data_IF_703117876427
#
_entry.id   IF_703117876427
#
_cell.length_a   1.000
_cell.length_b   1.000
_cell.length_c   1.000
_cell.angle_alpha   90.00
_cell.angle_beta   90.00
_cell.angle_gamma   90.00
#
_symmetry.space_group_name_H-M   'P 1'
#
loop_
_entity.id
_entity.type
_entity.pdbx_description
1 polymer ?
#
# COMPACT_ATOMS: atom_id res chain seq x y z
N UNK A 1 -14.75 6.99 6.65
CA UNK A 1 -14.59 6.85 8.25
C UNK A 1 -13.26 7.22 8.46
N UNK A 2 -12.14 6.47 8.03
CA UNK A 2 -10.95 6.57 8.36
C UNK A 2 -9.99 8.69 8.27
N UNK A 3 -10.58 9.09 7.15
CA UNK A 3 -10.23 10.43 7.02
C UNK A 3 -10.89 11.21 8.40
N UNK A 4 -12.50 10.69 8.39
CA UNK A 4 -13.24 11.27 9.69
C UNK A 4 -12.40 11.56 10.72
N UNK A 5 -11.90 10.15 11.75
CA UNK A 5 -11.08 10.06 12.43
C UNK A 5 -9.91 10.87 12.24
N UNK A 6 -9.11 10.68 11.77
CA UNK A 6 -7.65 11.30 11.50
C UNK A 6 -8.52 13.35 11.57
N UNK A 7 -9.30 13.72 10.97
CA UNK A 7 -10.03 15.01 10.88
C UNK A 7 -10.00 15.27 12.88
N UNK A 8 -11.09 14.69 13.42
CA UNK A 8 -10.85 14.45 14.93
C UNK A 8 -10.31 14.56 15.48
N UNK A 9 -8.70 14.31 15.19
CA UNK A 9 -7.76 13.80 15.71
C UNK A 9 -6.70 15.12 15.23
N UNK A 10 -6.81 15.51 14.76
CA UNK A 10 -5.83 17.05 14.15
C UNK A 10 -5.27 16.89 13.38
N UNK A 11 -5.37 15.28 12.97
CA UNK A 11 -3.74 14.64 12.00
C UNK A 11 -4.74 14.50 10.91
N UNK A 12 -3.76 14.64 9.59
CA UNK A 12 -3.56 14.23 8.40
C UNK A 12 -3.99 13.15 7.88
N UNK A 13 -4.75 12.62 7.26
CA UNK A 13 -4.98 11.25 6.73
C UNK A 13 -4.50 11.61 5.03
N UNK A 14 -3.28 10.36 4.63
CA UNK A 14 -2.95 10.19 3.62
C UNK A 14 -2.71 8.55 2.94
N UNK A 15 -4.20 8.24 2.21
CA UNK A 15 -4.25 6.80 1.85
C UNK A 15 -3.26 6.30 1.05
N UNK A 16 -2.33 5.15 1.48
CA UNK A 16 -1.20 5.01 0.11
C UNK A 16 -1.55 3.37 -0.38
N UNK A 17 -1.62 3.58 -1.96
CA UNK A 17 -2.16 2.95 -2.98
C UNK A 17 -0.54 2.16 -3.40
N UNK A 18 -0.82 0.67 -2.96
CA UNK A 18 0.10 -0.29 -3.34
C UNK A 18 0.13 -1.39 -4.68
N UNK A 19 0.27 -0.73 -5.55
CA UNK A 19 0.48 -1.59 -6.26
C UNK A 19 1.94 -2.30 -6.59
N UNK A 20 1.78 -3.91 -7.35
CA UNK A 20 2.39 -4.59 -7.58
C UNK A 20 2.42 -5.68 -8.70
N UNK A 21 3.20 -6.12 -9.41
CA UNK A 21 2.88 -6.94 -10.75
C UNK A 21 2.65 -8.47 -10.09
N UNK A 22 1.52 -8.80 -10.85
CA UNK A 22 1.13 -10.42 -10.61
C UNK A 22 2.21 -11.33 -10.06
N UNK A 23 3.42 -11.47 -10.87
CA UNK A 23 3.99 -12.20 -10.70
C UNK A 23 5.24 -11.71 -9.73
N UNK A 24 5.73 -11.11 -9.80
CA UNK A 24 6.50 -10.38 -8.47
C UNK A 24 5.73 -10.39 -7.09
N UNK A 25 4.80 -10.33 -7.36
CA UNK A 25 3.75 -10.43 -6.02
C UNK A 25 3.87 -12.22 -5.15
N UNK A 26 3.07 -13.37 -6.72
CA UNK A 26 3.51 -14.24 -6.59
C UNK A 26 5.04 -15.15 -6.11
N UNK A 27 6.03 -14.45 -6.63
CA UNK A 27 7.45 -14.61 -5.83
C UNK A 27 7.85 -14.26 -4.73
N UNK A 28 7.37 -12.72 -4.00
CA UNK A 28 7.33 -12.50 -2.89
C UNK A 28 6.43 -13.25 -1.74
N UNK A 29 5.23 -13.54 -1.99
CA UNK A 29 4.26 -14.22 -1.05
C UNK A 29 4.93 -15.51 -0.89
N UNK A 30 5.70 -16.08 -1.68
CA UNK A 30 6.61 -17.91 -1.61
C UNK A 30 7.47 -17.89 -0.83
N UNK A 31 7.79 -16.02 -0.60
CA UNK A 31 9.67 -16.36 0.49
C UNK A 31 9.19 -16.81 1.58
N UNK A 32 10.35 -17.99 2.51
CA UNK A 32 10.16 -18.32 3.61
C UNK A 32 10.10 -17.55 5.02
N UNK A 33 11.13 -16.64 4.74
CA UNK A 33 10.45 -15.79 5.28
C UNK A 33 9.17 -15.42 5.82
N UNK A 34 8.07 -15.26 4.93
CA UNK A 34 6.56 -15.08 5.11
C UNK A 34 5.80 -15.93 5.92
N UNK A 35 6.83 -17.43 5.74
CA UNK A 35 6.36 -18.14 6.69
C UNK A 35 6.15 -18.33 8.09
N UNK A 36 7.69 -17.79 8.58
CA UNK A 36 7.76 -17.34 9.67
C UNK A 36 7.29 -16.67 10.57
N UNK A 37 6.64 -15.66 10.04
CA UNK A 37 6.06 -14.54 10.50
C UNK A 37 4.74 -14.72 9.85
N UNK A 38 3.92 -15.92 10.33
CA UNK A 38 2.55 -16.40 9.76
C UNK A 38 1.73 -15.31 8.67
N UNK A 39 2.64 -15.12 7.80
CA UNK A 39 2.32 -13.86 6.48
C UNK A 39 1.11 -14.95 5.48
N UNK A 40 0.68 -15.23 5.16
CA UNK A 40 -0.55 -15.77 3.98
C UNK A 40 1.17 -16.32 2.54
N UNK A 41 0.91 -17.15 2.34
CA UNK A 41 2.48 -17.53 1.21
C UNK A 41 1.66 -18.72 -0.02
N UNK A 42 0.21 -18.44 -0.08
CA UNK A 42 -0.52 -19.01 -1.09
C UNK A 42 -0.01 -18.32 -2.92
N UNK A 43 0.91 -19.19 -3.82
CA UNK A 43 1.25 -18.36 -4.64
C UNK A 43 0.15 -18.06 -5.54
N UNK A 44 -1.48 -18.68 -5.88
CA UNK A 44 -2.32 -18.69 -6.40
C UNK A 44 -2.84 -17.51 -6.03
N UNK A 45 -3.21 -16.72 -4.66
CA UNK A 45 -3.54 -15.73 -3.87
C UNK A 45 -3.87 -14.54 -4.64
N UNK A 46 -2.44 -14.26 -5.07
CA UNK A 46 -2.34 -12.51 -5.75
C UNK A 46 -2.91 -12.40 -7.49
N UNK A 47 -3.09 -14.06 -7.89
CA UNK A 47 -3.73 -14.54 -9.03
C UNK A 47 -4.96 -14.45 -9.23
N UNK A 48 -5.75 -14.97 -7.97
CA UNK A 48 -7.45 -14.52 -7.84
C UNK A 48 -7.49 -13.22 -7.29
N UNK A 49 -6.67 -12.40 -6.80
CA UNK A 49 -6.90 -10.94 -6.54
C UNK A 49 -7.08 -10.35 -7.65
N UNK A 50 -5.84 -10.14 -8.38
CA UNK A 50 -5.61 -9.75 -9.56
C UNK A 50 -7.05 -10.10 -10.62
N UNK A 51 -7.69 -10.83 -10.64
CA UNK A 51 -8.91 -10.98 -11.50
C UNK A 51 -10.28 -10.65 -10.92
N UNK A 52 -10.21 -10.04 -9.31
CA UNK A 52 -11.27 -9.65 -8.90
C UNK A 52 -11.18 -7.70 -9.24
N UNK A 53 -10.46 -7.41 -10.20
CA UNK A 53 -10.14 -5.87 -10.36
C UNK A 53 -9.10 -4.96 -9.11
N UNK A 54 -8.90 -3.81 -9.74
CA UNK A 54 -8.24 -3.35 -9.23
C UNK A 54 -8.05 -3.18 -7.61
N UNK A 55 -6.68 -2.90 -7.13
CA UNK A 55 -6.82 -2.59 -5.61
C UNK A 55 -8.40 -1.28 -5.32
N UNK A 56 -8.34 -1.95 -3.75
CA UNK A 56 -9.39 -0.04 -3.39
C UNK A 56 -8.77 0.78 -4.41
N UNK A 57 -9.56 1.74 -4.31
CA UNK A 57 -9.30 3.70 -4.37
C UNK A 57 -9.81 4.33 -3.70
N UNK A 58 -9.08 5.03 -2.86
CA UNK A 58 -9.93 5.90 -1.86
C UNK A 58 -10.77 7.26 -2.37
N UNK A 59 -9.91 7.46 -3.81
CA UNK A 59 -10.66 8.94 -4.08
C UNK A 59 -10.44 10.07 -3.38
N UNK A 60 -9.31 10.13 -2.82
CA UNK A 60 -8.63 10.84 -1.64
C UNK A 60 -7.54 12.09 -2.08
N UNK A 61 -7.69 13.33 -1.87
CA UNK A 61 -7.25 14.25 -2.58
C UNK A 61 -5.65 14.17 -2.00
N UNK A 62 -5.05 13.71 -1.33
CA UNK A 62 -4.36 13.28 -0.70
C UNK A 62 -3.91 11.80 -0.60
N UNK A 63 -4.32 10.91 -1.68
CA UNK A 63 -4.19 9.29 -2.26
C UNK A 63 -2.84 9.38 -2.70
N UNK A 64 -1.42 8.51 -2.16
CA UNK A 64 -0.27 8.56 -3.28
C UNK A 64 -0.94 6.81 -3.66
N UNK A 65 -0.12 7.30 -4.93
CA UNK A 65 -0.42 5.75 -5.73
C UNK A 65 1.14 5.30 -5.87
N UNK A 66 1.58 4.31 -5.06
CA UNK A 66 3.09 3.89 -5.84
C UNK A 66 3.10 2.09 -6.17
N UNK A 67 3.73 2.11 -7.78
CA UNK A 67 4.36 0.65 -7.99
C UNK A 67 5.36 0.59 -6.88
N UNK A 68 5.68 -1.15 -6.43
CA UNK A 68 6.57 -1.28 -5.46
C UNK A 68 7.04 -2.58 -6.03
N UNK A 69 6.59 -2.89 -7.53
CA UNK A 69 7.06 -4.04 -8.18
C UNK A 69 8.77 -4.32 -8.25
N UNK A 70 9.17 -3.24 -8.52
CA UNK A 70 11.10 -3.13 -8.60
C UNK A 70 11.76 -2.25 -7.23
N UNK A 71 10.44 -1.81 -6.01
CA UNK A 71 11.17 -0.76 -5.41
C UNK A 71 11.15 -1.93 -3.57
N UNK A 72 11.93 -1.43 -3.12
CA UNK A 72 12.68 -1.91 -1.74
C UNK A 72 11.72 -1.24 -0.55
N UNK A 73 11.31 -2.27 0.11
CA UNK A 73 10.55 -1.44 1.66
C UNK A 73 10.85 0.24 1.88
N UNK A 74 12.05 0.05 1.98
CA UNK A 74 12.87 1.44 2.57
C UNK A 74 12.87 2.71 1.67
N UNK A 75 12.67 2.37 -0.04
CA UNK A 75 12.37 3.52 -1.14
C UNK A 75 10.75 3.70 -0.86
N UNK A 76 10.08 2.74 -0.82
CA UNK A 76 8.81 2.85 -0.85
C UNK A 76 8.13 3.50 0.73
N UNK A 77 8.81 3.34 1.80
CA UNK A 77 9.06 3.92 3.09
C UNK A 77 9.21 5.71 2.59
N UNK A 78 10.18 6.10 2.19
CA UNK A 78 10.67 7.17 1.47
C UNK A 78 9.93 8.02 0.85
N UNK A 79 9.27 7.47 -0.11
CA UNK A 79 8.28 8.12 -1.17
C UNK A 79 7.02 8.61 -0.42
N UNK A 80 6.79 7.63 0.48
CA UNK A 80 5.38 7.88 1.28
C UNK A 80 5.86 9.10 2.04
N UNK A 81 6.88 9.16 3.02
CA UNK A 81 7.38 10.14 3.81
C UNK A 81 7.33 11.44 3.04
N UNK A 82 7.90 11.33 1.83
CA UNK A 82 8.42 12.20 0.65
C UNK A 82 6.82 13.27 0.49
N UNK A 83 5.96 12.30 0.28
CA UNK A 83 4.45 12.62 -0.36
C UNK A 83 4.04 13.58 0.86
N UNK A 84 3.88 12.81 2.07
CA UNK A 84 3.34 13.21 3.39
C UNK A 84 3.43 14.57 4.13
N UNK A 85 4.98 14.44 3.50
CA UNK A 85 5.86 16.39 3.76
C UNK A 85 5.29 17.05 2.69
N UNK A 86 4.70 16.71 1.92
CA UNK A 86 4.28 18.25 1.02
C UNK A 86 2.59 18.49 1.42
N UNK A 87 2.08 17.80 2.20
CA UNK A 87 0.81 17.68 2.44
C UNK A 87 0.49 18.88 3.87
N UNK A 88 0.24 19.70 3.39
CA UNK A 88 0.00 20.97 4.17
C UNK A 88 -1.49 20.38 5.21
N UNK A 89 -1.19 20.33 6.35
CA UNK A 89 -2.50 20.31 7.66
C UNK A 89 -3.31 21.26 6.86
N UNK A 90 -4.69 20.80 6.32
CA UNK A 90 -5.83 21.33 6.02
C UNK A 90 -6.93 21.64 7.42
N UNK A 91 -6.42 23.03 7.79
CA UNK A 91 -6.81 23.26 9.50
C UNK A 91 -8.31 22.78 9.18
#
# INVERSE_FOLDING_TARGET
RLAALSAARGSTFVPVRLQCEVDENVRRISLPERRERMKAVDPELPVRLALKGPPFVSGHANELSLDITARTPLEAARAVLAHAGTISPRG
#
